data_IF_241020538101
#
_entry.id   IF_241020538101
#
_cell.length_a   1.000
_cell.length_b   1.000
_cell.length_c   1.000
_cell.angle_alpha   90.00
_cell.angle_beta   90.00
_cell.angle_gamma   90.00
#
_symmetry.space_group_name_H-M   'P 1'
#
loop_
_entity.id
_entity.type
_entity.pdbx_description
1 polymer ?
#
# COMPACT_ATOMS: atom_id res chain seq x y z
N UNK A 1 -7.78 26.13 5.49
CA UNK A 1 -6.46 24.86 5.46
C UNK A 1 -6.41 24.53 4.11
N UNK A 2 -7.53 24.44 3.03
CA UNK A 2 -6.89 23.60 1.80
C UNK A 2 -6.20 24.96 1.27
N UNK A 3 -6.56 25.90 1.08
CA UNK A 3 -5.67 27.17 0.70
C UNK A 3 -4.40 27.32 1.66
N UNK A 4 -4.16 27.22 2.93
CA UNK A 4 -3.03 27.14 3.64
C UNK A 4 -1.86 25.41 3.67
N UNK A 5 -2.46 24.66 2.84
CA UNK A 5 -1.58 23.32 2.95
C UNK A 5 -1.60 22.59 4.05
N UNK A 6 -3.14 22.88 4.57
CA UNK A 6 -2.94 22.05 6.24
C UNK A 6 -4.18 20.90 6.24
N UNK A 7 -4.57 20.64 5.17
CA UNK A 7 -4.78 18.97 4.87
C UNK A 7 -4.31 18.17 4.11
N UNK A 8 -4.11 16.93 4.41
CA UNK A 8 -3.17 15.88 3.97
C UNK A 8 -4.20 14.58 3.87
N UNK A 9 -4.35 13.62 3.04
CA UNK A 9 -4.86 12.56 2.82
C UNK A 9 -4.04 11.06 2.65
N UNK A 10 -4.80 10.07 3.60
CA UNK A 10 -4.17 8.83 2.52
C UNK A 10 -5.29 8.52 2.08
N UNK A 11 -4.89 8.04 1.33
CA UNK A 11 -6.01 7.28 -0.02
C UNK A 11 -5.63 6.07 -0.66
N UNK A 12 -6.24 5.07 0.18
CA UNK A 12 -6.50 3.71 -0.33
C UNK A 12 -7.61 3.50 -0.83
N UNK A 13 -8.35 4.56 -1.45
CA UNK A 13 -10.09 3.72 -1.81
C UNK A 13 -9.61 3.35 -3.24
N UNK A 14 -8.91 4.29 -3.81
CA UNK A 14 -8.47 3.56 -5.46
C UNK A 14 -7.67 1.96 -5.62
N UNK A 15 -7.01 1.86 -4.64
CA UNK A 15 -5.93 0.57 -4.42
C UNK A 15 -7.01 -0.27 -4.29
N UNK A 16 -7.77 -0.33 -3.72
CA UNK A 16 -8.68 -1.44 -2.68
C UNK A 16 -10.44 -1.40 -4.01
N UNK A 17 -11.33 -0.97 -3.67
CA UNK A 17 -12.34 -0.27 -4.48
C UNK A 17 -12.29 -1.82 -5.27
N UNK A 18 -11.15 -1.73 -6.48
CA UNK A 18 -11.32 -2.87 -7.73
C UNK A 18 -11.39 -4.18 -7.04
N UNK A 19 -10.58 -4.44 -5.64
CA UNK A 19 -10.93 -5.86 -5.13
C UNK A 19 -11.84 -6.47 -4.03
N UNK A 20 -12.60 -4.76 -3.85
CA UNK A 20 -13.32 -5.50 -2.43
C UNK A 20 -14.29 -6.47 -2.60
N UNK A 21 -15.46 -6.63 -3.53
CA UNK A 21 -16.04 -7.83 -3.49
C UNK A 21 -15.76 -9.18 -3.56
N UNK A 22 -14.33 -8.95 -4.13
CA UNK A 22 -13.59 -10.53 -4.09
C UNK A 22 -13.16 -10.91 -2.43
N UNK A 23 -12.48 -9.92 -1.91
CA UNK A 23 -11.80 -10.06 -0.48
C UNK A 23 -13.00 -10.65 0.55
N UNK A 24 -13.58 -9.55 0.20
CA UNK A 24 -14.97 -9.53 0.90
C UNK A 24 -15.83 -10.73 0.68
N UNK A 25 -15.56 -11.64 -0.30
CA UNK A 25 -16.26 -13.31 -0.68
C UNK A 25 -15.27 -14.04 0.19
N UNK A 26 -13.89 -13.92 0.78
CA UNK A 26 -13.23 -14.89 1.26
C UNK A 26 -14.02 -15.09 2.73
N UNK A 27 -13.94 -15.82 3.04
CA UNK A 27 -14.47 -16.69 4.40
C UNK A 27 -13.39 -16.31 5.47
N UNK A 28 -14.15 -15.34 6.68
CA UNK A 28 -13.47 -15.46 7.79
C UNK A 28 -12.62 -13.52 7.72
N UNK A 29 -13.03 -13.42 5.96
CA UNK A 29 -12.18 -11.43 5.54
C UNK A 29 -13.54 -10.52 5.24
N UNK A 30 -12.74 -9.11 5.81
CA UNK A 30 -13.85 -8.29 5.43
C UNK A 30 -13.29 -6.57 5.41
N UNK A 31 -13.27 -6.23 4.53
CA UNK A 31 -12.68 -4.70 4.48
C UNK A 31 -13.26 -3.54 3.94
N UNK A 32 -13.05 -2.42 3.43
CA UNK A 32 -13.74 -1.58 3.19
C UNK A 32 -12.34 -0.84 2.11
N UNK A 33 -12.54 0.04 1.20
CA UNK A 33 -11.65 0.77 0.55
C UNK A 33 -11.67 2.46 1.78
N UNK A 34 -10.60 2.44 2.31
CA UNK A 34 -10.43 3.81 3.17
C UNK A 34 -9.97 5.09 2.77
N UNK A 35 -10.35 5.90 3.25
CA UNK A 35 -9.91 6.98 2.92
C UNK A 35 -9.68 8.02 4.19
N UNK A 36 -8.32 8.49 4.27
CA UNK A 36 -8.22 9.54 5.85
C UNK A 36 -8.05 10.51 5.78
N UNK A 37 -8.88 11.70 6.35
CA UNK A 37 -8.21 12.98 6.19
C UNK A 37 -7.32 13.52 7.19
N UNK A 38 -5.96 13.53 7.07
CA UNK A 38 -5.62 14.77 8.60
C UNK A 38 -5.21 15.92 8.35
N UNK A 39 -5.75 16.89 9.24
CA UNK A 39 -5.18 18.28 9.31
C UNK A 39 -3.72 18.77 10.12
N UNK A 40 -2.91 19.20 9.73
CA UNK A 40 -1.93 19.72 10.24
C UNK A 40 -2.10 21.06 11.18
N UNK A 41 -1.85 20.91 12.83
CA UNK A 41 -2.04 21.58 13.96
C UNK A 41 -1.21 22.86 13.69
N UNK A 42 -1.69 23.66 14.50
CA UNK A 42 -0.46 24.18 14.82
C UNK A 42 0.09 24.62 15.11
N UNK A 43 0.76 23.14 16.60
CA UNK A 43 1.68 22.52 16.94
C UNK A 43 2.47 21.60 16.29
N UNK A 44 2.15 22.03 14.72
CA UNK A 44 3.28 20.92 13.99
C UNK A 44 2.64 19.41 13.91
N UNK A 45 1.95 18.89 14.35
CA UNK A 45 1.21 17.56 14.48
C UNK A 45 0.21 17.68 13.53
N UNK A 46 -0.11 15.85 12.69
CA UNK A 46 -1.20 15.46 12.05
C UNK A 46 -2.12 14.75 13.06
N UNK A 47 -3.07 15.48 12.77
CA UNK A 47 -4.91 15.15 13.56
C UNK A 47 -5.65 14.41 12.59
N UNK A 48 -5.87 13.18 12.62
CA UNK A 48 -7.13 12.74 11.87
C UNK A 48 -8.32 13.60 12.08
N UNK A 49 -9.12 13.87 10.82
CA UNK A 49 -10.21 14.35 11.44
C UNK A 49 -11.38 13.88 10.31
N UNK A 50 -11.60 12.85 9.64
CA UNK A 50 -12.28 11.51 9.25
C UNK A 50 -11.66 10.48 8.81
N UNK A 51 -12.18 9.70 8.60
CA UNK A 51 -12.46 8.10 7.96
C UNK A 51 -13.68 8.16 7.05
N UNK A 52 -13.34 7.71 5.62
CA UNK A 52 -13.95 7.11 4.97
C UNK A 52 -14.23 5.92 4.78
N UNK A 53 -14.88 5.40 4.50
CA UNK A 53 -15.35 3.39 4.47
C UNK A 53 -16.05 3.38 3.86
N UNK A 54 -15.79 3.13 2.44
CA UNK A 54 -16.39 2.96 1.37
C UNK A 54 -16.54 1.61 0.60
N UNK A 55 -17.20 0.84 -0.06
CA UNK A 55 -18.18 -0.53 -0.38
C UNK A 55 -18.34 -0.30 -1.90
N UNK A 56 -17.85 -0.92 -3.09
CA UNK A 56 -18.61 -1.18 -4.25
C UNK A 56 -19.87 -1.19 -4.01
N UNK A 57 -20.37 -0.51 -5.15
CA UNK A 57 -22.40 -0.08 -4.65
C UNK A 57 -22.94 -1.72 -5.20
N UNK A 58 -23.65 -2.09 -4.07
CA UNK A 58 -24.30 -3.13 -4.10
C UNK A 58 -25.94 -3.06 -4.21
N UNK A 59 -26.14 -1.27 -5.03
CA UNK A 59 -27.59 -1.87 -5.96
C UNK A 59 -28.11 -0.02 -4.92
N UNK A 60 -29.49 0.39 -6.09
CA UNK A 60 -29.11 1.59 -5.79
C UNK A 60 -29.67 2.26 -4.31
N UNK A 61 -30.10 1.31 -3.59
CA UNK A 61 -31.06 2.18 -2.01
C UNK A 61 -29.78 1.34 -1.20
N UNK A 62 -28.44 0.76 -1.27
CA UNK A 62 -27.49 0.20 -0.03
C UNK A 62 -26.70 1.38 0.12
N UNK A 63 -26.67 1.88 0.69
CA UNK A 63 -25.33 3.06 1.14
C UNK A 63 -23.53 2.36 1.03
N UNK A 64 -23.14 3.03 -0.14
CA UNK A 64 -21.89 1.96 -0.43
C UNK A 64 -20.70 3.09 0.53
N UNK A 65 -21.02 3.76 1.00
CA UNK A 65 -20.24 4.73 1.57
C UNK A 65 -20.48 5.35 2.86
N UNK A 66 -19.70 5.62 3.78
CA UNK A 66 -19.71 5.71 5.49
C UNK A 66 -18.21 6.55 6.05
N UNK A 67 -18.92 7.49 6.42
CA UNK A 67 -17.88 8.94 7.17
C UNK A 67 -18.07 8.67 8.23
N UNK A 68 -16.79 8.49 9.09
CA UNK A 68 -16.78 8.63 10.68
C UNK A 68 -15.60 9.50 10.63
N UNK A 69 -16.27 10.05 11.94
CA UNK A 69 -15.76 11.29 12.95
C UNK A 69 -14.92 10.91 13.87
N UNK A 70 -13.91 11.82 14.71
CA UNK A 70 -13.28 11.47 15.94
C UNK A 70 -14.58 11.35 16.88
N UNK A 71 -14.95 10.77 17.83
CA UNK A 71 -15.64 10.46 18.62
C UNK A 71 -16.14 11.72 19.52
N UNK A 72 -17.57 11.53 19.53
CA UNK A 72 -18.19 12.95 20.89
C UNK A 72 -18.51 11.84 21.92
N UNK A 73 -18.88 10.59 22.01
CA UNK A 73 -18.72 9.88 23.37
C UNK A 73 -18.25 8.60 23.24
N UNK A 74 -18.77 7.67 24.33
CA UNK A 74 -18.04 6.17 24.05
C UNK A 74 -18.49 5.09 23.26
N UNK A 75 -19.79 5.26 22.17
CA UNK A 75 -20.39 4.50 21.47
C UNK A 75 -19.23 4.68 20.29
N UNK A 76 -19.45 6.51 19.89
CA UNK A 76 -18.92 6.79 18.42
C UNK A 76 -17.47 6.54 18.13
N UNK A 77 -17.00 6.67 20.04
CA UNK A 77 -15.40 5.89 20.19
C UNK A 77 -14.94 4.54 19.75
N UNK A 78 -15.91 3.51 20.00
CA UNK A 78 -15.65 2.04 19.26
C UNK A 78 -16.10 2.51 18.09
N UNK A 79 -16.67 3.09 17.51
CA UNK A 79 -16.63 3.33 15.88
C UNK A 79 -15.32 4.00 15.28
N UNK A 80 -15.28 4.73 15.75
CA UNK A 80 -13.76 5.57 15.21
C UNK A 80 -12.74 4.34 15.88
N UNK A 81 -12.80 3.94 16.08
CA UNK A 81 -11.59 2.92 16.61
C UNK A 81 -11.57 1.77 15.94
N UNK A 82 -12.71 1.28 15.40
CA UNK A 82 -12.93 -0.07 14.35
C UNK A 82 -12.20 0.31 12.94
N UNK A 83 -12.87 2.28 12.93
CA UNK A 83 -12.54 2.64 11.47
C UNK A 83 -11.19 3.00 11.21
N UNK A 84 -10.28 3.31 12.12
CA UNK A 84 -8.78 3.52 12.06
C UNK A 84 -8.47 2.11 12.21
N UNK A 85 -8.91 0.89 12.78
CA UNK A 85 -8.17 -0.70 12.17
C UNK A 85 -8.39 -0.62 10.90
N UNK A 86 -9.44 -0.48 10.06
CA UNK A 86 -9.79 -0.52 8.96
C UNK A 86 -8.21 0.39 7.88
N UNK A 87 -8.04 1.18 8.35
CA UNK A 87 -7.28 2.17 7.64
C UNK A 87 -5.82 1.32 7.67
N UNK A 88 -5.84 0.94 9.14
CA UNK A 88 -4.29 0.07 9.35
C UNK A 88 -3.87 -1.24 8.57
N UNK A 89 -5.36 -1.55 8.53
CA UNK A 89 -5.40 -2.87 7.58
C UNK A 89 -5.52 -2.89 6.33
N UNK A 90 -5.71 -1.57 5.46
CA UNK A 90 -5.38 -1.46 4.47
C UNK A 90 -3.78 -0.69 4.18
N UNK A 91 -3.28 0.18 5.02
CA UNK A 91 -1.86 0.71 5.32
C UNK A 91 -1.00 -0.71 5.09
N UNK A 92 -1.30 -1.35 5.91
CA UNK A 92 -0.75 -2.67 6.13
C UNK A 92 -0.52 -3.46 5.29
N UNK A 93 -1.25 -3.38 4.66
CA UNK A 93 -1.38 -4.04 2.83
C UNK A 93 -0.33 -3.08 1.60
N UNK A 94 -1.11 -2.05 1.64
CA UNK A 94 -0.37 -1.40 0.61
C UNK A 94 1.37 -1.40 1.02
N UNK A 95 1.39 -0.82 2.25
CA UNK A 95 2.68 -1.13 2.68
C UNK A 95 3.64 -2.21 2.59
N UNK A 96 3.29 -3.68 2.75
CA UNK A 96 3.94 -4.82 2.21
C UNK A 96 3.40 -5.26 0.67
N UNK A 97 2.65 -4.94 -0.17
CA UNK A 97 2.74 -5.42 -1.62
C UNK A 97 2.92 -4.43 -2.19
N UNK A 98 2.98 -3.03 -2.12
CA UNK A 98 3.26 -2.17 -2.68
C UNK A 98 4.29 -1.59 -2.46
N UNK A 99 4.55 -0.77 -1.91
CA UNK A 99 5.94 0.02 -0.76
C UNK A 99 7.23 -0.60 -1.04
N UNK A 100 6.67 -2.08 -0.03
CA UNK A 100 7.75 -2.43 0.05
C UNK A 100 8.09 -3.55 -0.97
N UNK A 101 7.85 -4.93 -1.11
CA UNK A 101 7.35 -5.58 -2.43
C UNK A 101 8.11 -5.29 -3.62
N UNK A 102 6.91 -4.55 -3.90
CA UNK A 102 7.04 -4.03 -5.63
C UNK A 102 8.07 -2.56 -5.67
N UNK A 103 8.09 -1.91 -4.94
CA UNK A 103 9.16 -1.02 -5.24
C UNK A 103 10.49 -1.01 -4.48
N UNK A 104 10.65 -2.03 -3.49
CA UNK A 104 11.93 -2.24 -3.92
C UNK A 104 12.53 -3.67 -3.96
N UNK A 105 11.61 -4.90 -3.37
CA UNK A 105 12.23 -6.35 -3.90
C UNK A 105 12.29 -6.90 -5.33
N UNK A 106 11.00 -6.31 -5.93
CA UNK A 106 10.76 -6.44 -6.87
C UNK A 106 11.42 -5.42 -8.64
N UNK A 107 10.94 -4.44 -8.08
CA UNK A 107 11.59 -3.91 -8.97
C UNK A 107 12.94 -3.43 -9.22
N UNK A 108 13.65 -3.71 -8.49
CA UNK A 108 15.59 -3.81 -8.09
C UNK A 108 15.62 -5.22 -8.75
N UNK A 109 15.07 -6.49 -8.96
CA UNK A 109 15.60 -7.63 -9.44
C UNK A 109 15.70 -7.54 -11.00
N UNK A 110 15.07 -6.46 -12.02
CA UNK A 110 15.62 -6.65 -13.14
C UNK A 110 16.63 -5.82 -13.69
N UNK A 111 17.25 -4.80 -12.44
CA UNK A 111 18.28 -4.32 -12.60
C UNK A 111 19.63 -4.55 -12.09
N UNK A 112 19.73 -6.20 -11.19
CA UNK A 112 20.88 -6.93 -10.98
C UNK A 112 21.15 -7.84 -11.88
N UNK A 113 19.77 -8.49 -12.14
CA UNK A 113 19.48 -9.84 -13.76
C UNK A 113 20.53 -8.86 -15.21
N UNK A 114 20.13 -7.55 -15.60
CA UNK A 114 20.32 -6.83 -16.32
C UNK A 114 22.09 -6.32 -16.21
N UNK A 115 22.43 -5.93 -14.69
CA UNK A 115 24.11 -5.30 -14.41
C UNK A 115 25.05 -6.74 -14.51
N UNK A 116 24.79 -8.07 -14.45
CA UNK A 116 25.47 -8.85 -14.09
C UNK A 116 24.95 -9.88 -15.37
N UNK A 117 24.53 -9.51 -16.62
CA UNK A 117 24.74 -9.69 -17.90
C UNK A 117 25.50 -9.02 -18.57
N UNK A 118 24.99 -7.93 -18.48
CA UNK A 118 25.78 -6.64 -19.42
C UNK A 118 26.55 -5.93 -19.60
N UNK A 119 27.42 -5.82 -18.04
CA UNK A 119 28.42 -5.39 -17.35
C UNK A 119 29.58 -5.88 -16.58
N UNK A 120 30.85 -6.35 -17.54
CA UNK A 120 31.94 -6.87 -17.16
C UNK A 120 32.32 -6.54 -15.50
N UNK A 121 32.94 -7.69 -14.46
CA UNK A 121 33.46 -7.54 -13.14
C UNK A 121 34.00 -6.12 -12.78
N UNK A 122 34.79 -5.74 -14.07
CA UNK A 122 35.78 -4.15 -14.20
C UNK A 122 35.17 -3.37 -14.65
N UNK A 123 33.64 -3.50 -14.84
CA UNK A 123 33.36 -2.45 -15.37
C UNK A 123 32.92 -1.27 -14.39
N UNK A 124 33.29 0.35 -14.28
CA UNK A 124 33.52 0.62 -12.96
C UNK A 124 31.91 0.93 -12.52
N UNK A 125 30.84 0.63 -13.08
CA UNK A 125 29.51 1.20 -12.87
C UNK A 125 28.98 -0.55 -12.23
N UNK A 126 29.31 -1.32 -12.89
CA UNK A 126 29.45 -2.76 -12.22
C UNK A 126 29.55 -2.68 -10.70
N UNK A 127 31.24 -2.19 -10.46
CA UNK A 127 31.95 -1.96 -9.03
C UNK A 127 31.49 -0.88 -8.70
N UNK A 128 30.69 0.02 -8.71
CA UNK A 128 29.69 0.63 -7.69
C UNK A 128 28.44 0.60 -7.11
N UNK A 129 27.62 -0.73 -8.29
CA UNK A 129 26.24 -0.61 -8.22
C UNK A 129 26.18 -2.31 -7.07
N UNK A 130 27.28 -3.03 -7.51
CA UNK A 130 27.60 -4.66 -6.77
C UNK A 130 27.28 -5.01 -5.28
N UNK A 131 27.86 -3.68 -4.51
CA UNK A 131 27.48 -3.62 -3.02
C UNK A 131 26.01 -3.80 -3.03
N UNK A 132 25.17 -2.74 -3.67
CA UNK A 132 23.85 -2.46 -3.36
C UNK A 132 23.08 -3.45 -3.68
N UNK A 133 23.66 -4.41 -4.99
CA UNK A 133 22.57 -5.88 -5.01
C UNK A 133 22.66 -6.93 -3.79
N UNK A 134 23.33 -6.95 -3.10
CA UNK A 134 23.92 -8.21 -2.34
C UNK A 134 22.47 -8.46 -1.84
N UNK A 135 22.43 -10.04 -1.84
CA UNK A 135 21.46 -10.94 -0.94
C UNK A 135 19.61 -10.61 -1.65
N UNK A 136 19.66 -9.90 -2.81
CA UNK A 136 18.85 -9.22 -3.06
C UNK A 136 17.69 -10.34 -3.91
N UNK A 137 18.70 -10.96 -4.76
CA UNK A 137 17.99 -12.18 -5.81
C UNK A 137 17.76 -12.97 -4.91
N UNK A 138 18.78 -13.62 -3.49
CA UNK A 138 18.76 -14.45 -2.49
C UNK A 138 17.34 -14.55 -2.31
N UNK A 139 17.10 -13.68 -1.50
CA UNK A 139 15.84 -13.08 -0.60
C UNK A 139 14.34 -13.23 -1.59
N UNK A 140 14.15 -12.71 -2.63
CA UNK A 140 13.23 -12.82 -3.54
C UNK A 140 13.07 -14.27 -4.11
N UNK A 141 14.10 -15.21 -4.33
CA UNK A 141 13.97 -16.27 -4.47
C UNK A 141 13.29 -17.13 -3.50
N UNK A 142 13.50 -16.95 -1.80
CA UNK A 142 13.13 -17.08 -0.84
C UNK A 142 11.64 -16.44 -0.53
N UNK A 143 11.13 -15.47 -1.12
CA UNK A 143 10.17 -14.34 -0.78
C UNK A 143 9.21 -15.42 -1.82
N UNK A 144 9.22 -15.66 -3.14
CA UNK A 144 8.53 -15.88 -4.00
C UNK A 144 8.28 -17.62 -3.54
N UNK A 145 8.93 -18.68 -2.78
CA UNK A 145 9.01 -19.91 -2.25
C UNK A 145 8.24 -19.85 -1.23
N UNK A 146 8.11 -18.75 -0.07
CA UNK A 146 7.27 -19.03 1.15
C UNK A 146 6.62 -17.96 1.53
N UNK A 147 6.99 -16.54 0.93
CA UNK A 147 6.18 -15.45 1.59
C UNK A 147 5.02 -14.92 0.79
N UNK A 148 5.14 -14.83 -0.54
CA UNK A 148 4.19 -14.39 -1.32
C UNK A 148 3.84 -15.77 -2.63
N UNK A 149 3.99 -17.12 -2.18
CA UNK A 149 2.97 -18.08 -3.10
C UNK A 149 1.65 -18.10 -2.78
N UNK A 150 0.89 -19.04 -3.73
CA UNK A 150 -0.72 -19.37 -3.44
C UNK A 150 -0.36 -20.22 -1.90
N UNK A 151 -1.03 -19.80 -0.73
CA UNK A 151 -1.11 -20.02 0.26
C UNK A 151 -0.23 -19.73 1.34
N UNK A 152 0.97 -19.19 0.91
CA UNK A 152 2.00 -18.54 1.95
C UNK A 152 1.51 -17.83 2.44
N UNK A 153 2.82 -16.91 3.48
CA UNK A 153 2.45 -16.11 4.57
C UNK A 153 1.57 -15.17 4.26
N UNK A 154 2.23 -14.38 3.01
CA UNK A 154 1.18 -12.76 2.78
C UNK A 154 -0.38 -13.51 2.41
N UNK A 155 -0.78 -14.56 1.91
CA UNK A 155 -2.31 -14.68 1.28
C UNK A 155 -2.65 -15.15 2.70
N UNK A 156 -1.86 -15.72 3.94
CA UNK A 156 -2.33 -16.40 5.12
C UNK A 156 -2.93 -15.25 6.06
N UNK A 157 -1.72 -14.03 6.10
CA UNK A 157 -1.73 -13.00 7.11
C UNK A 157 -2.07 -11.94 7.10
N UNK A 158 -2.25 -11.34 5.39
CA UNK A 158 -2.81 -10.04 5.35
C UNK A 158 -4.49 -10.09 4.56
N UNK A 159 -4.83 -8.97 5.34
CA UNK A 159 -6.49 -8.84 4.22
C UNK A 159 -6.57 -9.54 2.76
N UNK A 160 -6.23 -8.86 2.07
CA UNK A 160 -6.15 -9.44 0.52
C UNK A 160 -6.60 -11.35 0.60
N UNK A 161 -5.98 -11.66 1.00
CA UNK A 161 -5.88 -13.41 0.86
C UNK A 161 -4.93 -13.57 -0.46
N UNK A 162 -5.62 -14.44 -0.95
CA UNK A 162 -5.40 -14.76 -2.47
C UNK A 162 -5.13 -13.84 -3.68
N UNK A 163 -5.27 -12.49 -3.22
CA UNK A 163 -5.72 -11.50 -4.17
C UNK A 163 -4.65 -10.77 -3.99
N UNK A 164 -3.80 -10.84 -3.42
CA UNK A 164 -2.51 -9.73 -2.72
C UNK A 164 -1.43 -9.68 -4.13
N UNK A 165 -0.95 -10.44 -4.66
CA UNK A 165 -0.15 -10.33 -5.27
C UNK A 165 -0.79 -9.36 -6.73
N UNK A 166 -2.11 -9.60 -7.39
CA UNK A 166 -2.55 -8.73 -8.09
C UNK A 166 -3.16 -7.48 -7.81
N UNK A 167 -3.11 -6.84 -6.22
CA UNK A 167 -3.19 -5.66 -6.21
C UNK A 167 -1.53 -5.08 -6.30
N UNK A 168 -0.73 -6.01 -5.56
CA UNK A 168 0.76 -5.69 -6.34
C UNK A 168 1.20 -5.27 -7.76
N UNK A 169 0.32 -6.37 -8.51
CA UNK A 169 0.47 -5.83 -10.14
C UNK A 169 -0.24 -4.79 -10.89
N UNK A 170 -1.53 -4.52 -10.08
CA UNK A 170 -2.29 -2.93 -10.21
C UNK A 170 -1.68 -2.08 -10.09
N UNK A 171 -1.00 -2.17 -8.71
CA UNK A 171 -0.21 -0.97 -7.92
C UNK A 171 0.76 -0.55 -9.37
N UNK A 172 1.59 -1.62 -9.72
CA UNK A 172 3.25 -1.35 -10.53
C UNK A 172 2.49 -0.68 -11.69
N UNK A 173 1.45 -1.20 -12.59
CA UNK A 173 0.84 -0.64 -13.71
C UNK A 173 0.05 0.84 -13.26
N UNK A 174 -0.46 1.12 -12.31
CA UNK A 174 -1.10 2.34 -12.13
C UNK A 174 -0.06 3.93 -11.47
N UNK A 175 1.30 3.30 -10.07
CA UNK A 175 1.90 3.94 -9.74
C UNK A 175 3.58 3.84 -10.11
N UNK A 176 3.96 2.59 -10.79
CA UNK A 176 5.71 2.79 -10.42
C UNK A 176 6.03 2.99 -11.46
N UNK A 177 6.82 4.25 -11.49
CA UNK A 177 7.11 5.26 -12.28
C UNK A 177 8.95 5.65 -11.81
N UNK A 178 9.91 4.87 -12.67
CA UNK A 178 11.39 4.66 -12.26
C UNK A 178 12.22 6.43 -11.92
N UNK A 179 11.36 7.17 -13.02
CA UNK A 179 11.67 8.62 -13.00
C UNK A 179 11.42 9.51 -11.65
N UNK A 180 10.22 9.08 -10.69
CA UNK A 180 9.59 9.00 -9.50
C UNK A 180 9.97 8.55 -8.49
N UNK A 181 10.95 7.38 -8.30
CA UNK A 181 11.63 7.38 -7.54
C UNK A 181 12.11 7.46 -6.31
N UNK A 182 12.79 8.68 -6.97
CA UNK A 182 13.82 9.33 -6.92
C UNK A 182 13.11 10.13 -5.31
N UNK A 183 13.58 10.12 -4.02
CA UNK A 183 13.02 11.30 -3.19
C UNK A 183 12.50 12.44 -3.11
N UNK A 184 13.07 13.29 -3.83
CA UNK A 184 12.71 15.24 -4.45
C UNK A 184 10.99 14.50 -5.10
N UNK A 185 11.61 13.63 -6.35
CA UNK A 185 10.48 13.84 -6.94
C UNK A 185 9.08 13.03 -6.32
N UNK A 186 9.85 12.06 -5.37
CA UNK A 186 8.17 11.62 -4.84
C UNK A 186 7.57 12.86 -4.05
N UNK A 187 8.09 13.18 -2.91
CA UNK A 187 7.79 14.60 -2.01
C UNK A 187 6.93 15.77 -3.11
N UNK A 188 7.45 15.96 -4.37
CA UNK A 188 6.76 16.61 -4.81
C UNK A 188 5.49 16.27 -5.55
N UNK A 189 5.44 14.90 -6.05
CA UNK A 189 4.23 14.07 -6.20
C UNK A 189 3.18 14.23 -5.63
N UNK A 190 3.38 13.66 -4.29
CA UNK A 190 2.63 13.91 -3.06
C UNK A 190 1.54 14.95 -2.56
#
# INVERSE_FOLDING_TARGET
AIDENKLYIIDYHDIYLPFLERINALDGRKSYATRTIYFLTPLGTLKPVAIELSLPPSGPNTPSKRVVTPALDATTNWTWMLAKAHVCSNDAGVHQLAHHWLRTHASMEPFILSAHRQLSAMHPIFKLLDPHMRYTLEINALARQSLIHADGVIESCFTPGRYAMEISSAAYKASWRFDKESLPQDLIRR
#
